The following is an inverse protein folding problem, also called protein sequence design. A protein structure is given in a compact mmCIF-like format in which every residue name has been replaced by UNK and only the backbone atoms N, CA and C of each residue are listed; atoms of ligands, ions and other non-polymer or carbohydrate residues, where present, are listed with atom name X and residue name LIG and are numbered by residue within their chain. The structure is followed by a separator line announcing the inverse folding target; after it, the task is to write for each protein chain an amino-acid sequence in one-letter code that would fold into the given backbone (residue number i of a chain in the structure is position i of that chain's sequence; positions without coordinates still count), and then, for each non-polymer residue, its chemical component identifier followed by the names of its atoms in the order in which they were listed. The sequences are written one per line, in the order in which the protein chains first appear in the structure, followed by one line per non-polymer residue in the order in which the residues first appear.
data_IF_688163180698
#
_entry.id   IF_688163180698
#
_cell.length_a   1.000
_cell.length_b   1.000
_cell.length_c   1.000
_cell.angle_alpha   90.00
_cell.angle_beta   90.00
_cell.angle_gamma   90.00
#
_symmetry.space_group_name_H-M   'P 1'
#
loop_
_entity.id
_entity.type
_entity.pdbx_description
1 polymer ?
#
# COMPACT_ATOMS: atom_id res chain seq x y z
N UNK A 1 -85.88 -6.74 -26.67
CA UNK A 1 -84.73 -7.42 -27.52
C UNK A 1 -83.68 -8.19 -27.20
N UNK A 2 -82.64 -8.74 -27.75
CA UNK A 2 -81.34 -9.21 -26.81
C UNK A 2 -80.37 -9.07 -27.76
N UNK A 3 -78.99 -8.62 -27.11
CA UNK A 3 -78.07 -7.92 -27.77
C UNK A 3 -77.54 -9.26 -27.84
N UNK A 4 -76.21 -9.20 -28.71
CA UNK A 4 -74.65 -9.45 -28.52
C UNK A 4 -74.14 -9.34 -27.28
N UNK A 5 -73.57 -10.43 -26.68
CA UNK A 5 -72.33 -10.24 -25.60
C UNK A 5 -71.68 -9.10 -25.83
N UNK A 6 -70.64 -8.93 -27.05
CA UNK A 6 -69.40 -8.32 -27.68
C UNK A 6 -69.26 -7.20 -27.96
N UNK A 7 -70.79 -6.94 -28.75
CA UNK A 7 -70.64 -5.70 -29.39
C UNK A 7 -71.81 -5.06 -29.26
N UNK A 8 -72.87 -5.53 -28.14
CA UNK A 8 -74.07 -5.03 -28.14
C UNK A 8 -75.03 -4.90 -29.23
N UNK A 9 -74.73 -5.78 -30.18
CA UNK A 9 -75.84 -5.28 -31.58
C UNK A 9 -77.13 -6.38 -31.14
N UNK A 10 -78.39 -5.55 -31.27
CA UNK A 10 -79.20 -5.35 -31.23
C UNK A 10 -79.91 -7.03 -32.22
N UNK A 11 -80.63 -7.69 -31.89
CA UNK A 11 -81.26 -9.17 -32.31
C UNK A 11 -82.62 -8.91 -31.93
N UNK A 12 -82.87 -9.74 -33.22
CA UNK A 12 -84.62 -9.56 -33.31
C UNK A 12 -85.22 -10.97 -32.19
N UNK A 13 -86.33 -10.91 -31.84
CA UNK A 13 -86.80 -11.83 -31.25
C UNK A 13 -88.04 -12.72 -31.79
N UNK A 14 -87.95 -13.80 -31.63
CA UNK A 14 -88.46 -14.97 -32.45
C UNK A 14 -89.98 -14.62 -33.04
N UNK A 15 -90.56 -13.40 -32.24
CA UNK A 15 -91.77 -13.07 -32.64
C UNK A 15 -91.97 -11.53 -33.03
N UNK A 16 -90.71 -10.73 -32.98
CA UNK A 16 -90.72 -9.07 -33.25
C UNK A 16 -90.28 -9.39 -34.68
N UNK A 17 -90.18 -8.37 -35.98
CA UNK A 17 -90.59 -8.23 -37.10
C UNK A 17 -88.93 -7.57 -36.84
N UNK A 18 -87.87 -7.34 -37.75
CA UNK A 18 -86.60 -6.88 -37.70
C UNK A 18 -87.04 -5.38 -38.18
N UNK A 19 -86.62 -4.50 -37.15
CA UNK A 19 -86.57 -3.24 -37.30
C UNK A 19 -85.69 -2.25 -38.06
N UNK A 20 -86.03 -1.39 -39.60
CA UNK A 20 -84.71 -0.71 -40.07
C UNK A 20 -84.08 -0.23 -39.00
N UNK A 21 -84.72 0.61 -37.90
CA UNK A 21 -83.93 1.69 -37.05
C UNK A 21 -83.33 0.72 -36.23
N UNK A 22 -83.06 -1.00 -35.93
CA UNK A 22 -82.19 -1.48 -34.97
C UNK A 22 -80.72 -2.09 -36.21
N UNK A 23 -81.51 -2.03 -37.28
CA UNK A 23 -80.64 -2.93 -38.39
C UNK A 23 -79.29 -1.36 -38.60
N UNK A 24 -79.89 0.13 -38.29
CA UNK A 24 -78.98 1.03 -39.17
C UNK A 24 -78.38 1.23 -37.54
N UNK A 25 -78.28 1.18 -36.29
CA UNK A 25 -77.90 1.49 -35.12
C UNK A 25 -76.89 0.45 -35.24
N UNK A 26 -76.92 -1.12 -35.25
CA UNK A 26 -75.88 -2.15 -35.52
C UNK A 26 -75.11 -1.44 -36.75
N UNK A 27 -75.58 -0.87 -37.50
CA UNK A 27 -74.78 -1.05 -38.72
C UNK A 27 -73.53 0.54 -38.45
N UNK A 28 -74.36 1.46 -37.97
CA UNK A 28 -73.41 2.25 -37.03
C UNK A 28 -72.27 1.90 -36.02
N UNK A 29 -72.72 0.80 -35.01
CA UNK A 29 -71.62 -0.12 -34.11
C UNK A 29 -70.74 -0.67 -35.48
N UNK A 30 -71.11 -1.41 -36.05
CA UNK A 30 -69.99 -1.98 -37.26
C UNK A 30 -69.25 -0.89 -37.65
N UNK A 31 -69.65 -0.15 -38.49
CA UNK A 31 -68.89 1.16 -39.41
C UNK A 31 -68.19 2.05 -38.20
N UNK A 32 -68.69 2.17 -36.97
CA UNK A 32 -67.59 2.84 -35.35
C UNK A 32 -65.94 1.55 -35.51
N UNK A 33 -66.04 0.03 -36.13
CA UNK A 33 -65.18 -0.35 -35.78
C UNK A 33 -63.84 -0.42 -37.11
N UNK A 34 -64.58 -0.02 -38.36
CA UNK A 34 -63.18 0.91 -39.28
C UNK A 34 -62.61 1.68 -38.67
N UNK A 35 -63.14 2.61 -37.90
CA UNK A 35 -61.92 3.58 -37.03
C UNK A 35 -61.92 4.13 -35.70
N UNK A 36 -61.45 3.13 -34.76
CA UNK A 36 -61.69 3.46 -33.32
C UNK A 36 -61.49 4.66 -32.77
N UNK A 37 -62.14 5.61 -32.20
CA UNK A 37 -61.82 6.44 -31.33
C UNK A 37 -61.14 6.43 -30.15
N UNK A 38 -59.36 6.69 -30.24
CA UNK A 38 -59.02 6.64 -28.84
C UNK A 38 -59.16 7.85 -28.23
N UNK A 39 -59.19 7.70 -26.52
CA UNK A 39 -59.60 8.29 -25.55
C UNK A 39 -58.64 8.60 -25.34
N UNK A 40 -58.44 10.18 -26.11
CA UNK A 40 -56.54 11.25 -25.68
C UNK A 40 -57.22 11.73 -24.23
N UNK A 41 -58.04 12.07 -23.64
CA UNK A 41 -58.03 12.91 -22.04
C UNK A 41 -57.16 11.78 -21.38
N UNK A 42 -56.47 10.88 -20.98
CA UNK A 42 -56.04 10.83 -20.12
C UNK A 42 -56.28 10.10 -19.23
N UNK A 43 -57.54 9.99 -18.69
CA UNK A 43 -58.29 9.68 -17.52
C UNK A 43 -59.24 8.77 -18.02
N UNK A 44 -59.35 7.59 -17.93
CA UNK A 44 -60.66 6.47 -18.49
C UNK A 44 -61.30 6.05 -16.86
N UNK A 45 -62.22 6.17 -16.46
CA UNK A 45 -63.31 5.81 -14.97
C UNK A 45 -62.82 4.53 -15.43
N UNK A 46 -62.45 4.00 -13.72
CA UNK A 46 -62.14 2.54 -14.09
C UNK A 46 -60.73 1.90 -14.32
N UNK A 47 -60.13 2.58 -14.60
CA UNK A 47 -58.49 2.47 -14.69
C UNK A 47 -57.74 3.44 -13.74
N UNK A 48 -57.60 3.07 -12.76
CA UNK A 48 -56.57 3.99 -11.58
C UNK A 48 -54.91 3.06 -11.93
N UNK A 49 -55.00 2.15 -12.31
CA UNK A 49 -53.46 1.08 -12.12
C UNK A 49 -53.13 0.22 -13.06
N UNK A 50 -51.96 -0.07 -12.90
CA UNK A 50 -51.56 -1.32 -14.63
C UNK A 50 -52.13 -2.29 -13.78
N UNK A 51 -52.22 -2.72 -12.57
CA UNK A 51 -53.20 -3.94 -12.65
C UNK A 51 -54.58 -4.48 -13.09
N UNK A 52 -55.38 -2.70 -12.87
CA UNK A 52 -56.23 -2.79 -12.72
C UNK A 52 -56.81 -2.85 -14.54
N UNK A 53 -55.71 -1.84 -15.39
CA UNK A 53 -55.78 -1.87 -16.66
C UNK A 53 -55.64 -3.62 -17.45
N UNK A 54 -54.63 -4.34 -16.87
CA UNK A 54 -54.32 -5.75 -17.31
C UNK A 54 -55.48 -6.83 -16.71
N UNK A 55 -56.15 -6.64 -16.24
CA UNK A 55 -57.33 -7.10 -15.40
C UNK A 55 -58.43 -6.93 -16.49
N UNK A 56 -58.74 -5.50 -16.65
CA UNK A 56 -59.65 -5.76 -18.35
C UNK A 56 -59.15 -6.06 -19.49
N UNK A 57 -58.14 -5.65 -19.74
CA UNK A 57 -57.47 -6.63 -21.09
C UNK A 57 -57.71 -7.81 -20.84
N UNK A 58 -57.43 -8.80 -20.08
CA UNK A 58 -57.64 -10.42 -20.26
C UNK A 58 -58.96 -10.51 -19.46
N UNK A 59 -59.67 -9.65 -18.52
CA UNK A 59 -61.16 -10.47 -18.82
C UNK A 59 -62.24 -10.16 -20.15
N UNK A 60 -61.66 -10.41 -20.84
CA UNK A 60 -62.25 -9.92 -22.01
C UNK A 60 -63.33 -8.76 -22.21
N UNK A 61 -62.47 -7.67 -22.71
CA UNK A 61 -63.42 -6.29 -22.79
C UNK A 61 -64.15 -6.11 -24.34
N UNK A 62 -64.72 -5.31 -24.74
CA UNK A 62 -65.45 -4.68 -25.73
C UNK A 62 -63.97 -4.34 -26.63
N UNK A 63 -64.07 -4.58 -28.16
CA UNK A 63 -63.24 -4.14 -28.92
C UNK A 63 -62.65 -2.26 -28.86
N UNK A 64 -63.92 -1.66 -28.86
CA UNK A 64 -63.81 -0.16 -28.30
C UNK A 64 -63.68 0.53 -27.14
N UNK A 65 -63.63 -0.61 -26.03
CA UNK A 65 -63.19 -0.47 -24.66
C UNK A 65 -62.05 -0.74 -24.57
N UNK A 66 -61.36 -1.86 -25.35
CA UNK A 66 -59.72 -2.00 -25.64
C UNK A 66 -59.24 -0.49 -26.23
N UNK A 67 -59.58 0.38 -27.40
CA UNK A 67 -58.85 0.78 -28.39
C UNK A 67 -58.55 1.91 -27.44
N UNK A 68 -59.94 2.85 -26.77
CA UNK A 68 -60.19 3.46 -25.44
C UNK A 68 -59.64 3.51 -24.19
N UNK A 69 -59.03 2.67 -23.66
CA UNK A 69 -58.77 2.66 -22.68
C UNK A 69 -57.19 2.22 -22.93
N UNK A 70 -56.43 1.99 -24.25
CA UNK A 70 -55.77 1.75 -24.98
C UNK A 70 -54.19 2.59 -23.98
N UNK A 71 -54.43 3.84 -24.65
CA UNK A 71 -53.93 5.18 -24.24
C UNK A 71 -53.29 5.59 -22.51
N UNK A 72 -54.53 4.92 -21.69
CA UNK A 72 -54.42 4.93 -20.24
C UNK A 72 -53.62 3.71 -19.72
N UNK A 73 -53.72 2.73 -20.51
CA UNK A 73 -53.05 1.82 -19.92
C UNK A 73 -51.71 1.71 -20.19
N UNK A 74 -51.04 2.66 -21.63
CA UNK A 74 -49.46 2.91 -22.11
C UNK A 74 -48.92 3.97 -21.35
N UNK A 75 -49.66 4.91 -20.05
CA UNK A 75 -49.89 5.45 -19.69
C UNK A 75 -48.90 5.13 -18.27
N UNK A 76 -49.10 4.33 -18.12
CA UNK A 76 -48.70 2.96 -16.44
C UNK A 76 -47.74 2.60 -16.87
N UNK A 77 -47.55 1.74 -18.47
CA UNK A 77 -46.22 0.93 -18.61
C UNK A 77 -44.75 2.01 -18.74
N UNK A 78 -45.08 3.56 -18.89
CA UNK A 78 -44.37 4.35 -19.31
C UNK A 78 -43.76 5.03 -17.72
N UNK A 79 -44.88 5.44 -16.99
CA UNK A 79 -45.02 5.78 -15.67
C UNK A 79 -44.51 5.12 -14.41
N UNK A 80 -45.13 3.77 -14.82
CA UNK A 80 -44.77 2.97 -13.51
C UNK A 80 -43.24 1.84 -13.76
N UNK A 81 -42.18 2.43 -13.70
CA UNK A 81 -41.20 1.61 -13.47
C UNK A 81 -40.06 1.10 -14.37
N UNK A 82 -40.26 1.71 -15.53
CA UNK A 82 -38.89 1.06 -16.81
C UNK A 82 -37.94 2.02 -16.90
N UNK A 83 -38.63 3.48 -17.33
CA UNK A 83 -38.06 4.34 -18.12
C UNK A 83 -37.27 5.69 -17.14
N UNK A 84 -37.67 5.65 -15.94
CA UNK A 84 -37.12 7.27 -14.63
C UNK A 84 -35.83 7.11 -14.89
N UNK A 85 -35.05 8.23 -14.59
CA UNK A 85 -34.00 8.86 -14.46
C UNK A 85 -33.96 9.22 -13.25
N UNK A 86 -33.77 8.38 -12.12
CA UNK A 86 -33.76 8.59 -10.50
C UNK A 86 -32.70 9.14 -9.94
N UNK A 87 -31.66 9.48 -10.80
CA UNK A 87 -30.46 9.73 -10.10
C UNK A 87 -30.21 11.04 -9.47
N UNK A 88 -30.95 11.36 -8.93
CA UNK A 88 -31.19 12.90 -8.02
C UNK A 88 -32.10 12.87 -7.44
N UNK A 89 -32.35 11.70 -6.89
CA UNK A 89 -33.32 11.51 -5.45
C UNK A 89 -33.00 11.13 -4.67
N UNK A 90 -33.08 10.99 -3.06
CA UNK A 90 -32.65 10.38 -2.04
C UNK A 90 -34.17 9.67 -1.63
N UNK A 91 -35.16 9.47 -2.28
CA UNK A 91 -36.13 8.62 -1.75
C UNK A 91 -35.57 7.11 -2.26
N UNK A 92 -35.48 6.03 -1.20
CA UNK A 92 -34.87 4.70 -1.19
C UNK A 92 -36.10 3.92 -1.14
N UNK A 93 -37.53 4.38 -1.74
CA UNK A 93 -38.62 3.84 -1.96
C UNK A 93 -37.92 3.55 -3.35
N UNK A 94 -37.33 4.31 -4.40
CA UNK A 94 -37.85 3.92 -5.77
C UNK A 94 -36.20 3.51 -7.02
N UNK A 95 -36.31 1.95 -7.38
CA UNK A 95 -35.54 1.52 -8.42
C UNK A 95 -34.44 2.38 -8.27
N UNK A 96 -33.46 1.47 -8.49
CA UNK A 96 -32.02 2.95 -9.27
C UNK A 96 -32.54 2.60 -10.93
N UNK A 97 -31.72 3.46 -11.28
CA UNK A 97 -31.84 3.83 -12.57
C UNK A 97 -30.43 2.75 -13.56
N UNK A 98 -30.80 1.92 -14.50
CA UNK A 98 -30.28 1.32 -14.97
C UNK A 98 -28.57 1.81 -15.25
N UNK A 99 -28.80 3.56 -15.46
CA UNK A 99 -27.58 4.35 -15.85
C UNK A 99 -26.69 4.84 -14.61
N UNK A 100 -27.56 4.96 -13.83
CA UNK A 100 -26.60 5.09 -12.32
C UNK A 100 -25.57 3.90 -12.01
N UNK A 101 -26.24 2.60 -11.93
CA UNK A 101 -26.05 1.54 -12.03
C UNK A 101 -24.50 1.38 -12.33
N UNK A 102 -24.68 1.69 -13.81
CA UNK A 102 -23.62 1.63 -14.69
C UNK A 102 -22.45 2.84 -14.42
N UNK A 103 -22.81 3.52 -13.96
CA UNK A 103 -21.57 4.72 -14.05
C UNK A 103 -20.92 4.59 -12.22
N UNK A 104 -21.80 4.02 -11.21
CA UNK A 104 -21.63 3.01 -10.05
C UNK A 104 -20.25 2.27 -10.48
N UNK A 105 -20.73 1.67 -11.16
CA UNK A 105 -19.89 0.17 -11.52
C UNK A 105 -18.84 0.89 -12.55
N UNK A 106 -18.66 1.16 -12.97
CA UNK A 106 -17.56 2.31 -14.08
C UNK A 106 -16.60 3.15 -12.58
N UNK A 107 -16.93 3.58 -11.83
CA UNK A 107 -16.00 4.12 -10.64
C UNK A 107 -16.14 3.19 -10.30
N UNK A 108 -16.79 1.99 -9.25
CA UNK A 108 -15.46 1.35 -8.55
C UNK A 108 -14.47 0.24 -9.17
N UNK A 109 -14.96 0.39 -10.73
CA UNK A 109 -13.78 -0.37 -10.91
C UNK A 109 -12.84 0.41 -11.74
N UNK A 110 -12.57 1.84 -11.75
CA UNK A 110 -11.67 2.53 -11.74
C UNK A 110 -10.96 2.36 -10.43
N UNK A 111 -12.13 2.76 -9.86
CA UNK A 111 -11.37 2.94 -8.25
C UNK A 111 -10.42 1.53 -7.57
N UNK A 112 -10.74 0.57 -7.56
CA UNK A 112 -10.13 -1.04 -7.75
C UNK A 112 -8.79 -1.02 -8.69
N UNK A 113 -8.89 -0.86 -9.94
CA UNK A 113 -7.57 -0.22 -10.82
C UNK A 113 -6.62 0.43 -9.71
N UNK A 114 -7.03 1.69 -9.24
CA UNK A 114 -5.72 2.57 -8.79
C UNK A 114 -5.42 2.30 -7.29
N UNK A 115 -6.28 1.30 -6.75
CA UNK A 115 -5.62 0.80 -5.59
C UNK A 115 -4.82 -0.49 -5.95
N UNK A 116 -5.51 -1.22 -6.77
CA UNK A 116 -4.00 -2.54 -7.25
C UNK A 116 -2.75 -1.79 -7.85
N UNK A 117 -2.86 -0.38 -8.42
CA UNK A 117 -1.83 0.29 -8.84
C UNK A 117 -0.56 0.94 -7.87
N UNK A 118 -1.55 1.03 -6.68
CA UNK A 118 -0.79 1.45 -5.53
C UNK A 118 -0.36 0.65 -4.37
N UNK A 119 -1.26 -0.45 -4.62
CA UNK A 119 -0.83 -1.92 -3.96
C UNK A 119 0.56 -2.52 -4.49
N UNK A 120 0.80 -2.22 -5.70
CA UNK A 120 1.47 -2.54 -6.54
C UNK A 120 3.17 -1.64 -6.55
N UNK A 121 2.57 -0.81 -5.97
CA UNK A 121 3.89 0.56 -5.99
C UNK A 121 4.70 0.24 -4.07
N UNK A 122 3.31 0.41 -3.03
CA UNK A 122 3.47 -0.43 -1.74
C UNK A 122 4.77 -1.37 -2.12
N UNK A 123 4.43 -2.15 -2.75
CA UNK A 123 4.95 -3.45 -2.80
C UNK A 123 6.52 -3.69 -3.16
N UNK A 124 6.63 -2.72 -4.02
CA UNK A 124 8.04 -2.41 -4.50
C UNK A 124 8.63 -1.51 -3.68
N UNK A 125 8.21 -0.39 -3.40
CA UNK A 125 9.10 0.34 -2.15
C UNK A 125 9.43 -0.57 -0.96
N UNK A 126 8.49 -1.49 -0.32
CA UNK A 126 9.20 -2.09 0.46
C UNK A 126 10.11 -3.22 0.46
N UNK A 127 9.87 -4.07 -0.50
CA UNK A 127 11.22 -4.67 -1.13
C UNK A 127 12.50 -3.71 -1.09
N UNK A 128 12.58 -2.45 -1.97
CA UNK A 128 13.76 -1.75 -1.95
C UNK A 128 14.06 -1.02 -0.77
N UNK A 129 13.08 -1.17 0.21
CA UNK A 129 13.71 -0.79 1.70
C UNK A 129 14.42 -1.27 2.20
N UNK A 130 13.66 -2.87 2.04
CA UNK A 130 14.41 -4.14 2.67
C UNK A 130 15.71 -4.30 2.39
N UNK A 131 15.88 -4.39 0.74
CA UNK A 131 17.12 -4.45 0.17
C UNK A 131 18.21 -3.46 0.95
N UNK A 132 17.87 -1.58 1.11
CA UNK A 132 19.09 -1.41 1.24
C UNK A 132 18.95 -1.28 2.34
N UNK A 133 17.97 -1.97 3.39
CA UNK A 133 18.54 -2.21 5.08
C UNK A 133 19.57 -3.35 4.95
N UNK A 134 19.09 -4.33 4.04
CA UNK A 134 20.16 -5.50 4.14
C UNK A 134 21.93 -4.87 3.91
N UNK A 135 21.76 -4.02 2.74
CA UNK A 135 22.94 -3.59 2.02
C UNK A 135 23.74 -2.49 3.22
N UNK A 136 22.99 -1.78 4.13
CA UNK A 136 23.62 -1.08 5.55
C UNK A 136 24.05 -1.71 6.01
N UNK A 137 23.18 -2.64 7.06
CA UNK A 137 23.83 -3.85 7.48
C UNK A 137 25.23 -4.22 7.64
N UNK A 138 24.93 -5.11 6.36
CA UNK A 138 26.37 -5.02 5.57
C UNK A 138 27.10 -4.76 5.97
N UNK A 139 27.11 -3.26 5.23
CA UNK A 139 28.64 -2.10 5.26
C UNK A 139 28.69 -1.76 6.92
N UNK A 140 27.97 -1.78 7.64
CA UNK A 140 28.08 -1.39 9.67
C UNK A 140 28.92 -2.54 9.89
N UNK A 141 28.08 -3.80 9.47
CA UNK A 141 29.19 -5.12 10.04
C UNK A 141 30.56 -5.04 9.95
N UNK A 142 30.81 -4.66 8.26
CA UNK A 142 32.29 -4.47 7.87
C UNK A 142 33.09 -3.63 8.15
N UNK A 143 32.21 -2.53 9.13
CA UNK A 143 32.83 -1.25 9.49
C UNK A 143 33.49 -1.62 10.94
N UNK A 144 32.31 -2.40 12.00
CA UNK A 144 32.57 -2.86 12.75
C UNK A 144 34.00 -3.87 12.86
N UNK A 145 33.49 -4.40 11.93
CA UNK A 145 34.99 -5.74 12.06
C UNK A 145 36.13 -5.40 11.44
N UNK A 146 36.22 -3.67 10.64
CA UNK A 146 37.73 -3.22 10.69
C UNK A 146 38.17 -2.58 11.63
N UNK A 147 36.82 -2.27 12.95
CA UNK A 147 37.32 -1.25 13.60
C UNK A 147 38.15 -2.35 14.89
N UNK A 148 37.29 -3.45 14.94
CA UNK A 148 37.72 -4.69 15.87
C UNK A 148 39.01 -5.48 15.64
N UNK A 149 39.15 -5.47 14.25
CA UNK A 149 40.45 -6.40 13.35
C UNK A 149 41.56 -5.51 13.20
N UNK A 150 41.49 -4.42 12.54
CA UNK A 150 42.99 -3.84 11.52
C UNK A 150 43.07 -2.85 12.51
N UNK A 151 42.46 -1.62 13.01
CA UNK A 151 42.24 -0.39 14.04
C UNK A 151 42.63 -1.19 15.32
N UNK A 152 43.52 -1.55 16.04
CA UNK A 152 43.56 -1.99 17.97
C UNK A 152 44.24 -0.75 18.02
N UNK A 153 43.05 0.49 18.36
CA UNK A 153 43.41 1.73 19.43
C UNK A 153 43.59 1.69 20.53
N UNK A 154 44.44 2.62 21.14
CA UNK A 154 44.53 2.54 22.59
C UNK A 154 43.50 3.06 22.78
N UNK A 155 42.57 2.11 23.50
CA UNK A 155 41.35 2.56 23.68
C UNK A 155 41.01 3.00 25.39
N UNK A 156 42.07 2.95 26.15
CA UNK A 156 42.26 3.87 27.97
C UNK A 156 43.59 4.27 27.95
N UNK A 157 43.47 5.29 28.36
CA UNK A 157 44.82 6.48 28.85
C UNK A 157 45.43 5.57 29.94
N UNK A 158 44.79 4.93 30.97
CA UNK A 158 45.16 4.32 32.19
C UNK A 158 46.03 3.42 31.86
N UNK A 159 47.39 3.49 32.82
CA UNK A 159 48.50 2.65 32.79
C UNK A 159 48.08 1.70 33.03
N UNK A 160 48.49 0.41 32.54
CA UNK A 160 48.60 -1.24 33.15
C UNK A 160 49.60 -1.49 34.28
N UNK A 161 49.70 -1.21 35.16
CA UNK A 161 50.96 -1.60 36.07
C UNK A 161 51.44 -3.08 35.84
N UNK A 162 52.90 -3.37 35.08
CA UNK A 162 53.19 -4.50 34.99
C UNK A 162 54.39 -4.96 35.81
N UNK A 163 54.35 -6.10 36.10
CA UNK A 163 55.62 -6.69 37.10
C UNK A 163 56.57 -6.12 36.92
N UNK A 164 57.24 -5.69 37.53
CA UNK A 164 58.81 -5.52 37.59
C UNK A 164 59.53 -6.55 36.99
N UNK A 165 60.34 -5.91 35.98
CA UNK A 165 61.64 -7.12 35.60
C UNK A 165 60.76 -7.41 34.33
N UNK A 166 59.58 -7.49 33.56
CA UNK A 166 59.04 -7.98 32.36
C UNK A 166 59.68 -7.27 31.09
N UNK A 167 59.59 -7.87 30.33
CA UNK A 167 60.57 -7.83 29.05
C UNK A 167 59.36 -6.88 27.95
N UNK A 168 60.68 -5.31 27.79
CA UNK A 168 59.60 -4.39 26.78
C UNK A 168 59.48 -5.04 25.90
N UNK A 169 60.37 -5.85 25.06
CA UNK A 169 59.98 -6.66 23.77
C UNK A 169 58.58 -7.76 23.82
N UNK A 170 57.98 -8.05 25.32
CA UNK A 170 57.25 -8.74 25.35
C UNK A 170 55.18 -7.55 25.50
N UNK A 171 55.46 -6.25 25.49
CA UNK A 171 55.01 -5.32 25.54
C UNK A 171 54.15 -5.17 24.25
N UNK A 172 53.25 -6.22 22.99
CA UNK A 172 52.98 -6.27 22.01
C UNK A 172 51.03 -5.62 21.82
N UNK A 173 50.91 -5.64 22.83
CA UNK A 173 49.34 -5.00 23.02
C UNK A 173 49.56 -3.55 23.09
N UNK A 174 48.31 -3.26 22.42
CA UNK A 174 47.87 -1.46 22.47
C UNK A 174 47.91 -1.48 23.34
N UNK A 175 47.95 0.26 24.41
CA UNK A 175 47.92 0.46 25.75
C UNK A 175 48.88 0.79 26.30
N UNK A 176 48.50 1.66 27.38
CA UNK A 176 49.54 2.36 28.00
C UNK A 176 50.13 1.15 29.82
N UNK A 177 51.38 1.21 29.36
CA UNK A 177 52.19 0.31 30.49
C UNK A 177 52.88 1.47 31.52
N UNK A 178 52.97 1.07 32.71
CA UNK A 178 53.95 1.32 33.95
C UNK A 178 54.89 0.57 34.18
N UNK A 179 55.99 0.73 33.82
CA UNK A 179 56.81 -0.66 34.37
C UNK A 179 58.34 -0.04 35.18
N UNK A 180 59.08 -0.89 35.51
CA UNK A 180 60.24 -1.06 35.87
C UNK A 180 60.92 -2.23 35.53
N UNK A 181 62.26 -2.13 34.70
CA UNK A 181 62.92 -3.36 33.43
C UNK A 181 63.71 -2.89 33.27
N UNK A 182 64.83 -3.63 33.42
CA UNK A 182 66.28 -3.72 32.36
C UNK A 182 66.46 -4.40 31.36
N UNK A 183 65.84 -5.84 31.16
CA UNK A 183 65.19 -6.38 29.84
C UNK A 183 64.60 -5.53 28.44
N UNK A 184 65.79 -5.39 27.85
CA UNK A 184 65.65 -4.61 26.55
C UNK A 184 65.11 -3.35 26.96
N UNK A 185 65.53 -2.78 28.00
CA UNK A 185 64.92 -1.35 28.02
C UNK A 185 65.45 -0.71 27.32
N UNK A 186 64.97 1.23 27.05
CA UNK A 186 65.36 1.79 25.80
C UNK A 186 67.13 2.33 26.46
N UNK A 187 67.68 2.29 27.68
CA UNK A 187 68.57 2.56 28.50
C UNK A 187 69.26 2.13 29.48
N UNK A 188 70.37 2.07 30.00
CA UNK A 188 70.57 1.24 31.75
C UNK A 188 70.54 2.65 32.83
N UNK A 189 70.02 1.99 33.68
CA UNK A 189 69.85 2.43 35.17
C UNK A 189 68.33 3.60 34.53
N UNK A 190 67.32 3.29 34.10
CA UNK A 190 66.42 4.25 33.83
C UNK A 190 65.31 3.60 35.45
N UNK A 191 64.60 4.52 35.57
CA UNK A 191 63.44 4.31 36.23
C UNK A 191 62.09 3.75 35.78
N UNK A 192 61.11 4.65 36.54
CA UNK A 192 59.56 3.35 36.16
C UNK A 192 59.77 4.58 34.85
N UNK A 193 59.45 3.98 33.54
CA UNK A 193 58.96 4.06 32.63
C UNK A 193 57.54 3.92 32.18
N UNK A 194 56.64 4.76 31.77
CA UNK A 194 55.78 4.58 30.37
C UNK A 194 55.25 4.46 29.35
N UNK A 195 55.47 3.33 29.01
CA UNK A 195 54.89 2.69 27.72
C UNK A 195 53.92 2.97 26.95
N UNK A 196 53.68 3.75 25.93
CA UNK A 196 52.55 3.59 24.90
C UNK A 196 53.15 2.54 23.67
N UNK A 197 52.41 1.43 23.71
CA UNK A 197 52.26 0.83 22.82
C UNK A 197 50.80 1.05 21.91
N UNK A 198 51.26 0.74 20.39
CA UNK A 198 50.40 0.92 19.16
C UNK A 198 50.79 0.45 18.26
N UNK A 199 49.22 -0.38 17.46
CA UNK A 199 49.64 -1.23 16.36
C UNK A 199 48.46 -1.06 15.77
N UNK A 200 49.17 -1.01 14.47
CA UNK A 200 48.11 -1.04 12.87
C UNK A 200 48.46 -2.24 11.91
N UNK A 201 47.18 -2.42 11.30
CA UNK A 201 47.25 -3.64 10.67
C UNK A 201 47.39 -2.99 8.99
N UNK A 202 48.69 -3.17 8.33
CA UNK A 202 48.54 -2.52 6.80
C UNK A 202 49.13 -4.17 6.15
N UNK A 203 48.32 -4.43 4.55
CA UNK A 203 48.58 -4.88 3.62
C UNK A 203 49.47 -6.13 4.03
N UNK A 204 48.01 -6.84 5.26
CA UNK A 204 48.31 -8.45 5.90
C UNK A 204 49.32 -8.23 6.88
N UNK A 205 49.90 -7.15 7.42
CA UNK A 205 50.58 -6.95 8.47
C UNK A 205 50.51 -6.30 9.48
N UNK A 206 50.49 -7.10 10.78
CA UNK A 206 51.33 -5.88 11.89
C UNK A 206 52.12 -5.24 12.10
N UNK A 207 51.69 -4.28 12.78
CA UNK A 207 52.89 -3.21 12.45
C UNK A 207 52.66 -2.41 13.92
N UNK A 208 53.64 -2.91 15.16
CA UNK A 208 53.14 -2.13 16.39
C UNK A 208 55.26 -1.51 16.50
N UNK A 209 54.22 -0.08 17.06
CA UNK A 209 55.11 0.98 18.05
C UNK A 209 55.09 1.02 19.17
N UNK A 210 56.47 1.40 19.89
CA UNK A 210 56.69 1.18 21.38
C UNK A 210 57.39 2.82 21.74
N UNK A 211 56.44 3.46 22.48
CA UNK A 211 57.21 5.13 22.65
C UNK A 211 57.19 4.72 24.56
N UNK A 212 58.26 4.92 25.30
CA UNK A 212 58.72 4.88 26.13
C UNK A 212 59.26 6.58 26.57
N UNK A 213 58.85 6.65 28.04
CA UNK A 213 58.96 7.87 28.53
C UNK A 213 59.29 8.13 29.70
N UNK A 214 60.61 8.43 30.36
CA UNK A 214 61.16 8.16 31.63
C UNK A 214 60.66 9.78 32.02
N UNK A 215 59.81 9.25 33.21
CA UNK A 215 59.27 10.38 34.13
C UNK A 215 60.57 11.26 35.05
N UNK A 216 61.51 10.46 35.10
CA UNK A 216 62.20 10.82 36.77
C UNK A 216 63.05 9.64 36.51
N UNK A 217 64.78 10.24 36.09
CA UNK A 217 66.16 9.94 36.28
C UNK A 217 66.72 10.63 37.31
N UNK A 218 67.45 9.34 37.66
CA UNK A 218 68.34 9.53 39.32
C UNK A 218 69.58 10.80 39.37
N UNK A 219 69.40 11.84 37.99
CA UNK A 219 70.64 12.50 37.76
C UNK A 219 70.10 13.12 36.96
N UNK A 220 68.81 13.72 36.21
CA UNK A 220 68.49 14.34 35.57
C UNK A 220 66.86 15.19 35.34
N UNK A 221 66.96 16.23 35.61
CA UNK A 221 65.52 16.93 35.94
C UNK A 221 64.43 16.56 34.23
N UNK A 222 64.80 16.24 33.31
CA UNK A 222 64.33 16.64 32.11
C UNK A 222 64.04 15.13 31.69
N UNK A 223 62.24 14.82 31.39
CA UNK A 223 62.21 13.80 30.55
C UNK A 223 62.90 13.01 29.31
N UNK A 224 63.36 12.14 29.40
CA UNK A 224 63.48 11.30 28.00
C UNK A 224 62.25 10.58 27.58
N UNK A 225 62.37 10.32 25.96
CA UNK A 225 61.71 9.68 24.80
C UNK A 225 62.42 8.98 24.30
N UNK A 226 62.10 8.03 24.42
CA UNK A 226 62.75 6.82 23.61
C UNK A 226 61.63 6.09 22.31
N UNK A 227 61.81 6.08 21.24
CA UNK A 227 60.83 4.84 20.18
C UNK A 227 61.20 4.31 19.80
N UNK A 228 60.62 3.20 19.47
CA UNK A 228 61.27 2.23 18.58
C UNK A 228 59.79 0.96 17.87
N UNK A 229 60.08 0.69 16.76
CA UNK A 229 58.99 -0.40 16.24
C UNK A 229 58.96 -1.76 15.82
N UNK A 230 58.30 -2.50 15.72
CA UNK A 230 59.17 -4.02 15.33
C UNK A 230 58.60 -3.98 13.68
N UNK A 231 59.50 -4.65 13.14
CA UNK A 231 59.58 -4.69 11.37
C UNK A 231 59.18 -6.22 11.40
N UNK A 232 58.68 -6.48 10.60
CA UNK A 232 58.73 -8.22 10.38
C UNK A 232 59.64 -7.75 8.82
N UNK A 233 60.54 -8.69 9.22
CA UNK A 233 62.01 -8.94 8.04
C UNK A 233 61.52 -10.32 7.72
N UNK A 234 61.34 -10.88 6.89
CA UNK A 234 61.30 -12.38 6.23
C UNK A 234 60.28 -13.43 6.69
N UNK A 235 59.03 -12.62 7.43
CA UNK A 235 58.44 -13.58 8.29
C UNK A 235 58.90 -13.33 9.19
N UNK A 236 60.03 -12.91 10.24
CA UNK A 236 60.59 -12.89 11.37
C UNK A 236 60.51 -11.49 12.06
N UNK A 237 59.39 -11.17 13.22
CA UNK A 237 59.54 -9.98 13.85
C UNK A 237 60.68 -9.86 14.89
N UNK A 238 61.05 -8.76 14.87
CA UNK A 238 62.17 -8.31 15.28
C UNK A 238 61.89 -6.52 15.84
N UNK A 239 62.10 -6.43 16.88
CA UNK A 239 61.92 -4.79 17.41
C UNK A 239 63.27 -4.48 17.22
N UNK A 240 63.35 -2.98 16.15
CA UNK A 240 64.44 -1.87 15.98
C UNK A 240 64.78 -1.87 17.42
N UNK A 241 66.21 -1.19 17.26
CA UNK A 241 66.80 -0.29 18.51
C UNK A 241 66.35 0.58 19.11
N UNK A 242 66.01 0.91 20.21
CA UNK A 242 65.46 2.11 20.65
C UNK A 242 66.36 3.51 20.75
N UNK A 243 65.60 4.72 19.99
CA UNK A 243 65.99 5.58 19.30
C UNK A 243 65.72 6.82 20.61
N UNK A 244 66.76 7.74 21.30
CA UNK A 244 66.22 8.63 21.68
C UNK A 244 65.73 9.68 21.05
N UNK A 245 64.71 10.23 21.16
CA UNK A 245 63.94 11.48 20.46
C UNK A 245 64.04 12.83 21.27
N UNK A 246 63.78 12.66 22.44
CA UNK A 246 63.66 13.89 23.04
C UNK A 246 64.85 13.75 24.53
#
# INVERSE_FOLDING_TARGET
MTETTNLELKKPEKTNFVSIGDFNLNSDKIDKLGAPEFDDSGVVDGITDFTTYLSTLVSGSSIFNFFRNLKAGFQYVLHVGQLVNNTVTNNDNLPASASAVYKLQQSLNTTNSNLADLDSAVTSISNDLTTNLADLDSAVTSISNDLTTNIKPVTSRIANFVTDGTDYDTLSQPGWYYIYSTAHAPASNLGRVLVRVESIYVNGNWYTTQKAVELYSAGAIQPKVYERWITNINGTFSWTSWIQTV
#
